data_IF_004811993055
#
_entry.id   IF_004811993055
#
_cell.length_a   1.000
_cell.length_b   1.000
_cell.length_c   1.000
_cell.angle_alpha   90.00
_cell.angle_beta   90.00
_cell.angle_gamma   90.00
#
_symmetry.space_group_name_H-M   'P 1'
#
loop_
_entity.id
_entity.type
_entity.pdbx_description
1 polymer ?
#
# COMPACT_ATOMS: atom_id res chain seq x y z
N UNK A 1 -46.21 13.04 30.37
CA UNK A 1 -44.65 12.38 30.33
C UNK A 1 -44.72 12.31 28.60
N UNK A 2 -43.73 12.67 27.79
CA UNK A 2 -43.46 12.79 26.92
C UNK A 2 -41.67 11.97 27.07
N UNK A 3 -41.56 10.99 26.57
CA UNK A 3 -40.02 10.87 26.65
C UNK A 3 -39.76 11.20 24.76
N UNK A 4 -39.14 12.20 25.14
CA UNK A 4 -38.30 12.72 24.24
C UNK A 4 -36.89 12.33 24.09
N UNK A 5 -36.53 10.95 23.31
CA UNK A 5 -34.86 10.26 22.92
C UNK A 5 -34.30 11.74 22.04
N UNK A 6 -33.24 11.78 21.89
CA UNK A 6 -32.52 12.60 21.86
C UNK A 6 -31.99 11.83 19.74
N UNK A 7 -32.59 12.25 19.13
CA UNK A 7 -32.47 12.14 17.76
C UNK A 7 -30.81 12.15 17.48
N UNK A 8 -30.15 10.91 17.00
CA UNK A 8 -28.42 11.00 16.73
C UNK A 8 -28.67 11.59 15.41
N UNK A 9 -28.23 13.14 15.66
CA UNK A 9 -28.38 13.91 14.14
C UNK A 9 -27.17 13.72 13.87
N UNK A 10 -26.58 13.41 12.97
CA UNK A 10 -25.87 13.95 12.01
C UNK A 10 -24.67 12.49 11.28
N UNK A 11 -25.42 11.88 10.26
CA UNK A 11 -23.89 10.91 9.05
C UNK A 11 -22.62 11.59 8.85
N UNK A 12 -21.77 11.35 10.10
CA UNK A 12 -20.68 12.45 9.68
C UNK A 12 -20.22 11.30 8.21
N UNK A 13 -19.30 11.78 7.42
CA UNK A 13 -19.27 11.50 6.43
C UNK A 13 -18.59 10.26 6.11
N UNK A 14 -18.89 9.57 5.35
CA UNK A 14 -18.38 7.98 5.59
C UNK A 14 -16.86 8.13 4.91
N UNK A 15 -15.69 7.67 6.32
CA UNK A 15 -14.76 8.34 5.78
C UNK A 15 -13.93 7.55 4.88
N UNK A 16 -13.64 8.17 3.89
CA UNK A 16 -13.30 7.89 2.47
C UNK A 16 -11.72 7.19 2.34
N UNK A 17 -11.74 6.64 3.25
CA UNK A 17 -10.06 5.42 3.03
C UNK A 17 -9.99 5.33 1.39
N UNK A 18 -8.75 5.66 0.94
CA UNK A 18 -8.46 5.37 -0.62
C UNK A 18 -9.15 5.69 -1.70
N UNK A 19 -10.39 7.13 -1.45
CA UNK A 19 -11.04 7.80 -2.33
C UNK A 19 -9.91 8.55 -2.85
N UNK A 20 -9.34 9.35 -1.57
CA UNK A 20 -8.55 10.84 -1.85
C UNK A 20 -7.22 10.36 -2.61
N UNK A 21 -7.08 9.27 -2.84
CA UNK A 21 -5.46 8.78 -3.48
C UNK A 21 -5.72 8.61 -5.19
N UNK A 22 -5.04 8.78 -5.96
CA UNK A 22 -4.90 8.73 -7.17
C UNK A 22 -4.97 7.22 -7.47
N UNK A 23 -5.42 7.21 -8.63
CA UNK A 23 -5.49 5.29 -8.77
C UNK A 23 -3.98 5.04 -9.72
N UNK A 24 -3.36 6.12 -10.32
CA UNK A 24 -2.14 5.59 -11.08
C UNK A 24 -2.50 4.48 -11.88
N UNK A 25 -3.51 4.36 -12.36
CA UNK A 25 -3.54 3.15 -13.50
C UNK A 25 -2.54 3.14 -15.15
N UNK A 26 -1.32 3.49 -14.57
CA UNK A 26 -0.17 3.45 -15.39
C UNK A 26 0.40 2.26 -16.04
N UNK A 27 0.80 2.22 -16.72
CA UNK A 27 1.97 1.03 -17.76
C UNK A 27 3.05 1.47 -17.60
N UNK A 28 4.20 0.81 -16.52
CA UNK A 28 5.46 1.43 -16.63
C UNK A 28 6.14 1.32 -17.60
N UNK A 29 7.26 2.22 -17.66
CA UNK A 29 8.27 2.50 -19.39
C UNK A 29 9.32 1.33 -19.06
N UNK A 30 9.39 1.12 -20.54
CA UNK A 30 10.24 -0.20 -21.12
C UNK A 30 11.62 0.16 -20.80
N UNK A 31 12.45 -0.87 -19.76
CA UNK A 31 13.82 -1.02 -19.34
C UNK A 31 14.15 -1.70 -18.24
N UNK A 32 15.01 -1.42 -17.90
CA UNK A 32 15.68 -2.68 -16.69
C UNK A 32 14.78 -2.65 -15.86
N UNK A 33 15.03 -3.59 -15.07
CA UNK A 33 14.53 -4.51 -13.99
C UNK A 33 13.69 -3.59 -12.84
N UNK A 34 12.54 -3.32 -12.37
CA UNK A 34 12.48 -2.22 -11.65
C UNK A 34 11.45 -3.13 -10.31
N UNK A 35 12.27 -3.16 -9.25
CA UNK A 35 11.83 -4.01 -7.72
C UNK A 35 11.48 -3.25 -7.08
N UNK A 36 10.13 -3.31 -6.55
CA UNK A 36 9.25 -2.60 -5.74
C UNK A 36 8.97 -3.81 -4.24
N UNK A 37 8.71 -3.32 -3.43
CA UNK A 37 8.85 -4.20 -2.16
C UNK A 37 6.91 -3.62 -1.89
N UNK A 38 6.27 -4.89 -1.20
CA UNK A 38 5.41 -4.62 -1.21
C UNK A 38 4.85 -3.45 -0.12
N UNK A 39 5.94 -3.08 0.89
CA UNK A 39 5.79 -1.57 1.54
C UNK A 39 5.85 -0.58 0.65
N UNK A 40 6.87 -0.03 -0.65
CA UNK A 40 6.25 0.57 -1.98
C UNK A 40 5.23 0.94 -1.94
N UNK A 41 4.70 -0.12 -2.36
CA UNK A 41 3.08 -0.04 -3.66
C UNK A 41 2.42 -0.14 -2.90
N UNK A 42 1.89 -0.52 -1.25
CA UNK A 42 0.93 0.17 -0.55
C UNK A 42 0.79 1.90 -0.05
N UNK A 43 2.62 2.03 -0.33
CA UNK A 43 2.53 3.28 0.48
C UNK A 43 2.60 4.41 -0.35
N UNK A 44 3.36 4.28 -1.35
CA UNK A 44 3.32 5.15 -2.53
C UNK A 44 2.39 5.08 -3.83
N UNK A 45 2.14 3.88 -4.17
CA UNK A 45 0.70 3.64 -4.75
C UNK A 45 -0.69 2.77 -4.00
N UNK A 46 -1.12 3.77 -3.26
CA UNK A 46 -2.24 3.37 -2.19
C UNK A 46 -3.48 2.05 -2.97
N UNK A 47 -3.35 2.36 -4.29
CA UNK A 47 -4.60 1.99 -4.88
C UNK A 47 -4.52 0.95 -5.98
N UNK A 48 -3.26 1.02 -6.34
CA UNK A 48 -2.53 -0.28 -6.94
C UNK A 48 -2.79 -1.94 -6.54
N UNK A 49 -2.94 -2.22 -5.51
CA UNK A 49 -3.44 -3.35 -5.09
C UNK A 49 -5.17 -3.56 -5.56
N UNK A 50 -5.74 -3.00 -5.54
CA UNK A 50 -6.91 -3.39 -6.69
C UNK A 50 -6.87 -3.97 -8.24
N UNK A 51 -5.86 -3.93 -8.60
CA UNK A 51 -5.52 -4.39 -10.18
C UNK A 51 -5.02 -6.21 -9.58
N UNK A 52 -5.59 -6.52 -10.54
CA UNK A 52 -5.01 -8.53 -10.34
C UNK A 52 -4.25 -8.67 -9.92
N UNK A 53 -3.03 -8.70 -10.82
CA UNK A 53 -1.58 -9.23 -10.47
C UNK A 53 -0.83 -8.55 -9.14
N UNK A 54 -1.30 -7.30 -9.05
CA UNK A 54 -0.95 -6.94 -7.38
C UNK A 54 -1.59 -7.77 -6.46
N UNK A 55 -2.80 -7.93 -6.58
CA UNK A 55 -3.84 -8.12 -6.00
C UNK A 55 -3.43 -9.84 -5.32
N UNK A 56 -2.88 -10.51 -6.87
CA UNK A 56 -2.46 -11.86 -6.47
C UNK A 56 -0.90 -11.92 -5.98
N UNK A 57 -0.21 -11.40 -6.47
CA UNK A 57 1.44 -11.37 -5.46
C UNK A 57 0.93 -11.27 -3.91
N UNK A 58 0.07 -9.65 -3.60
CA UNK A 58 0.31 -10.02 -2.29
C UNK A 58 -0.28 -11.08 -1.81
N UNK A 59 -2.10 -11.67 -1.81
CA UNK A 59 -2.35 -12.68 -1.44
C UNK A 59 -1.73 -13.98 -1.65
N UNK A 60 -0.79 -14.07 -2.49
CA UNK A 60 0.43 -15.33 -2.42
C UNK A 60 1.60 -15.06 -1.89
N UNK A 61 1.94 -14.25 -1.21
CA UNK A 61 2.61 -13.94 -0.59
C UNK A 61 2.45 -13.32 1.07
N UNK A 62 0.60 -14.32 1.30
CA UNK A 62 0.16 -14.00 2.63
C UNK A 62 -0.50 -12.90 3.07
N UNK A 63 -0.47 -11.80 2.48
CA UNK A 63 -0.98 -10.11 2.81
C UNK A 63 -2.55 -10.69 3.86
N UNK A 64 -2.76 -9.74 4.36
CA UNK A 64 -4.08 -9.84 4.65
C UNK A 64 -4.03 -7.67 5.13
N UNK A 65 -5.91 -8.04 5.26
CA UNK A 65 -6.23 -6.35 5.34
C UNK A 65 -5.72 -5.57 6.66
N UNK A 66 -5.49 -6.31 7.94
CA UNK A 66 -4.76 -6.05 8.57
C UNK A 66 -3.09 -5.55 8.88
N UNK A 67 -2.70 -6.66 7.90
CA UNK A 67 -1.18 -6.42 7.91
C UNK A 67 -1.06 -5.01 6.94
N UNK A 68 -1.54 -4.84 5.59
CA UNK A 68 -1.86 -3.28 4.64
C UNK A 68 -2.12 -2.27 6.03
N UNK A 69 -3.38 -2.54 6.48
CA UNK A 69 -3.23 -1.41 6.99
C UNK A 69 -2.10 -1.21 8.55
N UNK A 70 -1.76 -2.09 8.51
CA UNK A 70 -0.35 -1.33 9.59
C UNK A 70 0.76 -0.87 9.06
N UNK A 71 0.80 -1.44 7.33
CA UNK A 71 1.47 -0.88 6.88
C UNK A 71 1.04 0.73 6.81
N UNK A 72 0.48 0.54 5.81
CA UNK A 72 -0.64 2.03 5.54
C UNK A 72 -0.43 3.22 6.65
N UNK A 73 -0.79 2.60 8.13
CA UNK A 73 -0.88 3.66 8.99
C UNK A 73 0.27 3.92 9.41
N UNK A 74 1.49 3.06 9.35
CA UNK A 74 2.88 3.32 9.88
C UNK A 74 3.15 4.93 8.97
N UNK A 75 3.19 4.35 7.74
CA UNK A 75 3.38 5.69 6.77
C UNK A 75 2.78 6.78 6.14
N UNK A 76 1.37 6.74 6.15
CA UNK A 76 0.67 7.75 6.12
C UNK A 76 -0.20 8.13 6.95
N UNK A 77 -0.68 9.48 7.23
CA UNK A 77 -1.34 10.31 8.38
C UNK A 77 -2.88 10.23 7.57
N UNK A 78 -3.80 8.68 7.92
CA UNK A 78 -5.06 8.72 7.63
C UNK A 78 -6.03 9.30 8.51
N UNK A 79 -5.73 10.58 8.99
CA UNK A 79 -6.74 11.01 10.03
C UNK A 79 -8.00 10.06 10.49
N UNK A 80 -7.76 8.99 10.88
CA UNK A 80 -8.52 8.26 11.52
C UNK A 80 -8.55 8.47 13.29
N UNK A 81 -9.62 8.64 13.84
CA UNK A 81 -9.35 9.41 15.48
C UNK A 81 -9.78 8.22 15.90
N UNK A 82 -10.95 7.12 15.46
CA UNK A 82 -11.39 6.36 16.56
C UNK A 82 -11.15 4.85 16.33
N UNK A 83 -10.98 3.62 17.27
CA UNK A 83 -11.32 2.15 16.82
C UNK A 83 -12.00 1.76 15.75
N UNK A 84 -13.35 2.35 15.97
CA UNK A 84 -14.51 1.81 14.88
C UNK A 84 -13.81 2.01 13.20
N UNK A 85 -13.50 3.52 13.16
CA UNK A 85 -12.92 3.64 11.86
C UNK A 85 -11.94 3.22 11.31
N UNK A 86 -10.58 3.03 12.22
CA UNK A 86 -9.58 1.76 11.93
C UNK A 86 -10.19 0.81 11.85
N UNK A 87 -10.87 0.18 12.06
CA UNK A 87 -11.90 -1.24 11.61
C UNK A 87 -12.45 -1.54 10.68
N UNK A 88 -13.06 -0.46 10.15
CA UNK A 88 -13.67 -0.35 8.87
C UNK A 88 -13.12 0.27 7.78
N UNK A 89 -11.66 0.88 8.11
CA UNK A 89 -10.64 0.80 7.22
C UNK A 89 -10.05 -0.05 6.63
N UNK A 90 -9.76 -0.97 7.69
CA UNK A 90 -9.15 -2.36 7.53
C UNK A 90 -9.82 -3.41 7.09
N UNK A 91 -11.57 -3.38 7.01
CA UNK A 91 -13.19 -4.01 6.61
C UNK A 91 -12.92 -4.07 5.07
N UNK A 92 -12.65 -2.44 4.74
CA UNK A 92 -12.73 -2.30 3.54
C UNK A 92 -11.68 -2.74 2.92
N UNK A 93 -10.25 -2.56 3.40
CA UNK A 93 -8.81 -3.29 2.24
C UNK A 93 -9.16 -4.26 2.58
N UNK A 94 -9.86 -5.20 3.33
CA UNK A 94 -10.08 -6.79 2.87
C UNK A 94 -10.91 -7.15 2.07
N UNK A 95 -11.95 -6.78 2.12
CA UNK A 95 -13.15 -6.28 0.95
C UNK A 95 -13.01 -6.54 -0.23
N UNK A 96 -12.23 -5.06 -0.60
CA UNK A 96 -11.16 -4.49 -1.73
C UNK A 96 -10.35 -6.16 -2.17
N UNK A 97 -9.02 -7.09 -1.19
CA UNK A 97 -9.01 -8.03 -1.59
C UNK A 97 -9.64 -9.08 -2.40
N UNK A 98 -11.19 -9.11 -1.65
CA UNK A 98 -12.31 -10.31 -1.95
C UNK A 98 -12.44 -10.14 -3.03
N UNK A 99 -12.65 -8.67 -3.30
CA UNK A 99 -13.65 -8.47 -4.87
C UNK A 99 -12.21 -8.98 -5.78
N UNK A 100 -11.58 -8.04 -5.75
CA UNK A 100 -10.46 -8.28 -7.14
C UNK A 100 -9.75 -9.59 -6.84
N UNK A 101 -10.07 -10.10 -6.30
CA UNK A 101 -9.50 -11.90 -6.33
C UNK A 101 -10.71 -12.64 -6.88
N UNK A 102 -11.83 -12.24 -6.59
CA UNK A 102 -13.03 -12.99 -7.14
C UNK A 102 -13.46 -12.57 -8.55
N UNK A 103 -12.41 -11.53 -9.11
CA UNK A 103 -12.15 -11.26 -10.72
C UNK A 103 -11.29 -11.95 -11.60
N UNK A 104 -10.45 -13.00 -10.57
CA UNK A 104 -9.20 -13.72 -11.10
C UNK A 104 -10.19 -14.92 -10.82
N UNK A 105 -10.88 -15.46 -9.51
CA UNK A 105 -11.31 -17.06 -9.50
C UNK A 105 -12.51 -16.55 -8.71
N UNK A 106 -13.49 -16.67 -9.84
CA UNK A 106 -15.34 -16.32 -8.54
C UNK A 106 -15.29 -17.37 -7.43
N UNK A 107 -14.65 -18.36 -7.53
CA UNK A 107 -14.77 -19.13 -6.39
C UNK A 107 -13.78 -19.28 -5.24
N UNK A 108 -13.41 -17.80 -5.07
CA UNK A 108 -11.74 -17.52 -4.15
C UNK A 108 -12.49 -17.04 -3.18
N UNK A 109 -11.91 -17.46 -1.68
CA UNK A 109 -12.16 -17.27 -0.84
C UNK A 109 -10.65 -17.39 0.20
N UNK A 110 -10.40 -16.75 0.78
CA UNK A 110 -9.19 -16.53 1.41
C UNK A 110 -8.60 -18.11 2.38
N UNK A 111 -9.94 -18.84 2.79
CA UNK A 111 -9.33 -19.92 3.31
C UNK A 111 -8.88 -21.49 2.24
N UNK A 112 -9.21 -21.15 0.85
CA UNK A 112 -9.16 -21.97 -0.56
C UNK A 112 -7.80 -21.23 -0.88
N UNK A 113 -7.53 -19.96 -0.47
CA UNK A 113 -6.10 -19.39 -1.29
C UNK A 113 -5.03 -20.39 -1.44
N UNK A 114 -4.25 -20.51 -2.58
CA UNK A 114 -2.61 -21.26 -2.43
C UNK A 114 -2.09 -20.69 -3.16
N UNK A 115 -1.22 -20.11 -3.32
CA UNK A 115 0.16 -20.45 -4.16
C UNK A 115 0.04 -21.06 -5.58
N UNK A 116 -0.20 -20.48 -6.65
CA UNK A 116 0.39 -21.65 -8.11
C UNK A 116 1.41 -22.83 -7.52
N UNK A 117 1.74 -23.69 -8.27
CA UNK A 117 2.87 -24.39 -7.69
C UNK A 117 3.70 -23.90 -9.22
N UNK A 118 5.15 -23.49 -8.60
CA UNK A 118 5.87 -22.56 -9.26
C UNK A 118 6.16 -21.33 -8.62
N UNK A 119 5.03 -20.49 -8.27
CA UNK A 119 4.93 -19.61 -7.63
C UNK A 119 6.80 -18.74 -6.77
N UNK A 120 6.94 -17.71 -7.70
CA UNK A 120 8.06 -17.69 -6.96
C UNK A 120 8.17 -16.11 -6.03
N UNK A 121 7.77 -16.69 -4.61
CA UNK A 121 7.54 -15.28 -3.62
C UNK A 121 8.53 -14.62 -3.46
N UNK A 122 10.04 -14.38 -4.33
CA UNK A 122 10.77 -13.90 -4.08
C UNK A 122 11.00 -13.12 -4.88
N UNK A 123 10.01 -12.64 -6.47
CA UNK A 123 9.96 -12.08 -7.00
C UNK A 123 9.16 -10.91 -6.91
N UNK A 124 9.94 -9.75 -6.94
CA UNK A 124 9.49 -8.25 -6.83
C UNK A 124 9.53 -7.46 -8.05
N UNK A 125 9.64 -7.83 -9.25
CA UNK A 125 9.92 -7.06 -10.41
C UNK A 125 8.15 -6.42 -10.77
N UNK A 126 8.19 -5.49 -10.95
CA UNK A 126 6.82 -4.68 -11.19
C UNK A 126 7.15 -4.22 -12.77
N UNK A 127 7.99 -4.41 -13.60
CA UNK A 127 8.56 -4.27 -15.61
C UNK A 127 6.64 -4.36 -15.72
N UNK A 128 6.42 -6.38 -15.68
CA UNK A 128 5.46 -6.24 -16.55
C UNK A 128 3.97 -6.25 -16.25
N UNK A 129 4.08 -5.58 -14.67
CA UNK A 129 2.55 -4.91 -14.19
C UNK A 129 1.43 -4.46 -15.31
N UNK A 130 0.20 -5.28 -15.15
CA UNK A 130 -0.58 -4.27 -15.98
C UNK A 130 -2.05 -3.85 -15.35
N UNK A 131 -2.16 -2.18 -15.33
CA UNK A 131 -2.86 -2.18 -14.49
C UNK A 131 -4.81 -2.29 -15.58
N UNK A 132 -5.49 -3.16 -14.30
CA UNK A 132 -6.96 -3.62 -15.38
C UNK A 132 -7.22 -2.42 -16.28
N UNK A 133 -7.12 -1.47 -15.86
CA UNK A 133 -8.15 -0.68 -16.64
C UNK A 133 -7.24 -0.55 -18.28
N UNK A 134 -6.15 -1.17 -18.10
CA UNK A 134 -4.99 -1.14 -19.61
C UNK A 134 -5.52 -2.49 -20.08
N UNK A 135 -5.69 -3.38 -19.85
CA UNK A 135 -6.65 -4.67 -20.34
C UNK A 135 -7.96 -4.15 -21.33
N UNK A 136 -8.52 -2.90 -20.92
CA UNK A 136 -9.84 -2.48 -21.55
C UNK A 136 -9.70 -1.61 -22.92
N UNK A 137 -10.18 -1.80 -24.57
CA UNK A 137 -9.80 -1.26 -25.24
C UNK A 137 -9.81 0.18 -25.42
N UNK A 138 -10.82 1.15 -24.45
CA UNK A 138 -10.87 2.37 -24.36
C UNK A 138 -10.16 3.07 -23.58
N UNK A 139 -8.54 2.19 -23.11
CA UNK A 139 -7.66 2.80 -22.06
C UNK A 139 -7.11 4.21 -22.64
N UNK A 140 -7.27 4.96 -22.11
CA UNK A 140 -6.19 6.28 -22.43
C UNK A 140 -5.40 6.28 -20.96
N UNK A 141 -3.96 6.33 -21.64
CA UNK A 141 -3.03 6.38 -20.15
C UNK A 141 -3.08 7.73 -19.51
N UNK A 142 -2.74 7.84 -18.40
CA UNK A 142 -3.22 8.71 -17.73
C UNK A 142 -2.15 9.77 -18.10
N UNK A 143 -2.11 11.41 -17.30
CA UNK A 143 -1.11 11.66 -17.75
C UNK A 143 -0.05 11.59 -16.28
N UNK A 144 1.25 11.70 -16.87
CA UNK A 144 2.36 11.35 -15.94
C UNK A 144 2.19 13.01 -14.84
N UNK A 145 2.37 12.62 -14.01
CA UNK A 145 2.61 13.00 -12.49
C UNK A 145 4.24 13.85 -11.81
N UNK A 146 4.04 15.21 -11.04
CA UNK A 146 6.10 15.25 -10.87
C UNK A 146 6.15 14.33 -9.85
N UNK A 147 6.95 13.62 -9.33
CA UNK A 147 7.30 12.14 -8.53
C UNK A 147 7.10 12.56 -7.63
N UNK A 148 7.44 13.90 -6.64
CA UNK A 148 7.60 14.03 -5.41
C UNK A 148 5.81 14.31 -5.26
N UNK A 149 4.62 14.18 -6.29
CA UNK A 149 3.35 14.23 -5.48
C UNK A 149 2.84 12.75 -5.27
N UNK A 150 4.10 11.59 -5.34
CA UNK A 150 3.23 10.72 -4.35
C UNK A 150 4.00 10.03 -3.06
N UNK A 151 4.56 11.99 -2.97
CA UNK A 151 5.24 12.14 -1.54
C UNK A 151 3.80 12.03 -0.63
N UNK A 152 2.75 12.84 -1.38
CA UNK A 152 1.70 13.38 -0.55
C UNK A 152 0.97 12.57 0.32
N UNK A 153 0.72 13.20 1.78
CA UNK A 153 0.37 12.46 3.09
C UNK A 153 0.79 11.45 3.65
N UNK A 154 2.30 11.69 3.18
CA UNK A 154 2.93 10.72 3.65
C UNK A 154 3.76 11.08 5.04
N UNK A 155 4.36 10.31 6.26
CA UNK A 155 4.47 10.86 7.75
C UNK A 155 6.20 10.66 7.40
N UNK A 156 6.34 9.42 6.52
CA UNK A 156 8.01 8.97 6.05
C UNK A 156 7.70 8.20 5.26
N UNK A 157 9.02 8.19 3.92
CA UNK A 157 8.98 7.24 2.95
C UNK A 157 9.56 5.42 3.93
N UNK A 158 9.36 4.68 2.78
CA UNK A 158 9.62 3.79 3.16
C UNK A 158 11.25 3.70 3.56
N UNK A 159 12.05 2.62 4.09
CA UNK A 159 13.32 3.07 4.19
C UNK A 159 13.75 1.60 4.66
N UNK A 160 15.38 1.38 4.79
CA UNK A 160 16.19 0.04 4.98
C UNK A 160 15.17 -1.25 4.07
N UNK A 161 14.72 -2.33 4.69
CA UNK A 161 14.65 -3.57 3.69
C UNK A 161 12.92 -3.27 3.57
N UNK A 162 12.34 -2.56 3.56
CA UNK A 162 11.26 -1.52 3.10
C UNK A 162 11.24 -0.67 2.08
N UNK A 163 12.18 -0.37 1.34
CA UNK A 163 12.70 0.80 0.77
C UNK A 163 13.09 -0.54 -0.36
N UNK A 164 12.97 -0.27 -1.86
CA UNK A 164 13.19 -0.69 -2.80
C UNK A 164 13.77 0.94 -4.30
N UNK A 165 13.38 0.53 -5.37
CA UNK A 165 13.73 1.08 -6.40
C UNK A 165 12.72 2.05 -6.63
N UNK A 166 11.05 2.32 -6.27
CA UNK A 166 10.45 3.72 -6.23
C UNK A 166 10.85 4.08 -5.37
N UNK A 167 11.27 4.29 -4.13
CA UNK A 167 11.62 4.91 -3.00
C UNK A 167 12.33 5.47 -3.38
N UNK A 168 13.70 4.94 -3.26
CA UNK A 168 14.98 5.54 -4.28
C UNK A 168 14.80 6.32 -5.40
N UNK A 169 13.69 6.42 -5.98
CA UNK A 169 13.65 7.00 -7.32
C UNK A 169 12.74 8.30 -6.85
N UNK A 170 12.00 8.16 -5.94
CA UNK A 170 11.25 9.21 -5.07
C UNK A 170 12.11 10.35 -4.67
N UNK A 171 13.01 9.56 -3.74
CA UNK A 171 14.15 10.08 -2.42
C UNK A 171 14.67 10.93 -3.92
N UNK A 172 15.61 10.72 -4.88
CA UNK A 172 16.51 11.46 -6.10
C UNK A 172 15.36 12.16 -6.34
N UNK A 173 13.94 12.16 -7.03
CA UNK A 173 13.35 13.57 -7.41
C UNK A 173 12.78 14.29 -6.85
N UNK A 174 12.83 14.38 -5.49
CA UNK A 174 12.79 15.19 -4.43
C UNK A 174 14.00 16.10 -4.27
N UNK A 175 14.81 15.64 -4.35
CA UNK A 175 16.47 16.74 -3.91
C UNK A 175 16.82 17.18 -5.24
N UNK A 176 16.42 16.54 -6.76
CA UNK A 176 17.06 16.82 -8.02
C UNK A 176 15.94 17.44 -8.74
N UNK A 177 16.38 18.64 -9.63
CA UNK A 177 15.15 18.28 -10.94
C UNK A 177 16.32 18.33 -12.29
N UNK A 178 15.22 17.66 -13.00
CA UNK A 178 15.56 17.38 -14.44
C UNK A 178 15.46 18.97 -15.38
N UNK A 179 16.15 18.86 -17.12
CA UNK A 179 16.18 20.26 -16.74
C UNK A 179 15.23 20.05 -18.82
N UNK A 180 14.47 20.77 -18.98
CA UNK A 180 13.59 21.15 -20.50
C UNK A 180 14.83 21.61 -21.39
N UNK A 181 14.26 21.40 -22.58
CA UNK A 181 14.69 21.91 -23.81
C UNK A 181 15.89 23.46 -23.99
N UNK A 182 15.17 24.25 -22.70
CA UNK A 182 15.88 25.82 -22.41
C UNK A 182 16.42 25.62 -21.47
N UNK A 183 16.90 24.49 -20.71
CA UNK A 183 17.73 24.37 -19.82
C UNK A 183 17.07 25.01 -18.65
N UNK A 184 15.93 24.93 -18.52
CA UNK A 184 15.17 25.50 -17.34
C UNK A 184 14.72 24.00 -16.65
N UNK A 185 14.90 24.40 -14.98
CA UNK A 185 14.66 22.87 -14.11
C UNK A 185 13.36 22.63 -14.37
N UNK A 186 12.84 21.50 -14.11
CA UNK A 186 11.73 20.90 -14.32
C UNK A 186 11.52 19.83 -13.08
N UNK A 187 10.35 19.59 -12.90
CA UNK A 187 10.26 18.11 -12.04
C UNK A 187 10.64 16.91 -12.90
N UNK A 188 11.17 15.85 -11.81
CA UNK A 188 10.92 14.59 -12.63
C UNK A 188 9.17 14.07 -12.79
N UNK A 189 8.97 13.62 -13.20
CA UNK A 189 8.01 12.76 -14.09
C UNK A 189 7.35 11.26 -13.47
N UNK A 190 6.43 11.05 -13.08
CA UNK A 190 5.87 9.13 -12.94
C UNK A 190 5.13 8.90 -13.84
N UNK A 191 5.09 8.33 -14.42
CA UNK A 191 5.92 6.79 -14.42
C UNK A 191 7.26 7.02 -15.45
N UNK A 192 7.21 8.40 -16.43
CA UNK A 192 7.70 8.34 -17.74
C UNK A 192 9.69 8.73 -16.94
N UNK A 193 9.75 9.62 -15.85
CA UNK A 193 11.32 9.41 -15.74
C UNK A 193 11.98 8.52 -14.77
N UNK A 194 11.31 7.46 -14.60
CA UNK A 194 11.69 6.21 -13.60
C UNK A 194 12.75 5.69 -14.09
N UNK A 195 13.07 5.38 -15.21
CA UNK A 195 13.65 3.96 -15.80
C UNK A 195 15.26 5.48 -15.99
N UNK A 196 14.54 6.33 -16.38
CA UNK A 196 16.21 7.74 -16.46
C UNK A 196 16.86 7.80 -14.94
N UNK A 197 15.73 7.81 -14.09
CA UNK A 197 16.47 7.90 -12.74
C UNK A 197 17.11 6.91 -12.06
N UNK A 198 16.89 5.86 -12.41
CA UNK A 198 16.98 4.23 -11.94
C UNK A 198 18.36 4.02 -12.61
N UNK A 199 18.64 4.38 -13.82
CA UNK A 199 19.88 4.61 -14.83
C UNK A 199 20.91 5.11 -14.17
N UNK A 200 20.28 6.29 -13.58
CA UNK A 200 21.45 7.11 -13.47
C UNK A 200 21.83 7.01 -11.60
N UNK A 201 21.01 6.64 -10.55
CA UNK A 201 21.24 6.06 -9.63
C UNK A 201 21.32 4.71 -9.14
N UNK A 202 21.30 3.73 -10.20
CA UNK A 202 21.52 2.23 -10.01
C UNK A 202 20.22 2.15 -9.74
N UNK A 203 20.46 0.53 -8.89
CA UNK A 203 18.99 -0.61 -8.90
C UNK A 203 19.58 -1.05 -7.76
N UNK A 204 17.95 -1.19 -6.85
CA UNK A 204 18.08 -1.41 -5.51
C UNK A 204 18.73 -3.23 -5.14
N UNK A 205 19.93 -3.17 -4.34
CA UNK A 205 20.17 -4.73 -4.59
C UNK A 205 19.34 -5.75 -3.57
N UNK A 206 18.51 -6.50 -4.06
CA UNK A 206 17.01 -7.54 -3.56
C UNK A 206 18.03 -8.51 -2.56
N UNK A 207 17.59 -8.20 -1.07
CA UNK A 207 18.18 -9.31 -0.38
C UNK A 207 16.63 -9.75 0.30
N UNK A 208 17.18 -11.03 1.33
CA UNK A 208 15.37 -11.74 1.87
C UNK A 208 14.97 -10.96 2.03
N UNK A 209 15.84 -10.07 2.99
CA UNK A 209 14.52 -9.29 3.91
C UNK A 209 14.00 -7.97 3.08
N UNK A 210 14.12 -8.08 1.72
CA UNK A 210 12.92 -7.11 0.97
C UNK A 210 11.77 -7.73 0.74
N UNK A 211 11.78 -9.07 0.70
CA UNK A 211 10.67 -9.60 0.16
C UNK A 211 9.51 -9.60 1.13
N UNK A 212 8.48 -9.69 -0.15
CA UNK A 212 6.93 -9.56 0.63
C UNK A 212 7.06 -10.67 2.13
N UNK A 213 7.32 -12.00 2.20
CA UNK A 213 7.05 -12.69 2.93
C UNK A 213 7.83 -12.46 4.18
N UNK A 214 9.22 -11.63 4.21
CA UNK A 214 9.66 -11.06 5.22
C UNK A 214 8.63 -10.16 5.53
N UNK A 215 8.39 -9.00 4.88
CA UNK A 215 7.88 -7.69 5.44
C UNK A 215 6.29 -8.24 5.67
N UNK A 216 5.78 -9.33 5.26
CA UNK A 216 4.36 -9.73 6.37
C UNK A 216 4.62 -10.64 7.42
N UNK A 217 6.32 -11.47 7.37
CA UNK A 217 6.11 -11.65 8.82
C UNK A 217 6.43 -10.76 9.98
N UNK A 218 7.45 -9.93 9.67
CA UNK A 218 7.61 -8.52 10.41
C UNK A 218 6.43 -7.73 10.99
N UNK A 219 5.31 -7.19 10.09
CA UNK A 219 4.17 -6.58 10.66
C UNK A 219 3.26 -7.63 11.37
N UNK A 220 3.15 -8.94 10.63
CA UNK A 220 2.54 -10.00 11.45
C UNK A 220 2.31 -10.16 13.06
N UNK A 221 3.62 -10.18 13.26
CA UNK A 221 5.03 -9.90 14.72
C UNK A 221 4.73 -8.68 15.71
N UNK A 222 4.75 -7.53 14.46
CA UNK A 222 4.39 -6.40 15.09
C UNK A 222 2.66 -6.48 15.89
N UNK A 223 2.00 -6.95 15.14
CA UNK A 223 0.82 -6.87 15.54
C UNK A 223 0.16 -7.94 16.77
N UNK A 224 0.64 -8.63 16.72
CA UNK A 224 0.42 -9.51 18.28
C UNK A 224 0.85 -9.11 19.16
N UNK A 225 2.40 -8.41 18.84
CA UNK A 225 3.00 -8.08 20.10
C UNK A 225 2.00 -6.88 20.72
N UNK A 226 1.74 -6.17 19.73
CA UNK A 226 0.51 -5.06 20.40
C UNK A 226 -0.57 -5.10 20.70
N UNK A 227 -1.44 -6.51 20.35
CA UNK A 227 -2.30 -7.38 20.33
C UNK A 227 -2.33 -7.51 21.99
N UNK A 228 -0.86 -8.36 22.07
CA UNK A 228 -0.26 -9.38 23.78
C UNK A 228 -0.44 -7.72 24.53
N UNK A 229 0.18 -6.67 24.71
CA UNK A 229 0.38 -5.88 25.52
C UNK A 229 -0.95 -5.20 25.45
N UNK A 230 -2.04 -4.79 24.75
CA UNK A 230 -3.14 -4.42 25.28
C UNK A 230 -3.89 -5.10 26.34
N UNK A 231 -3.65 -6.90 26.01
CA UNK A 231 -4.50 -7.92 26.76
C UNK A 231 -3.64 -8.05 28.26
N UNK A 232 -2.40 -7.48 28.26
CA UNK A 232 -1.56 -7.55 29.61
C UNK A 232 -2.25 -6.16 30.41
N UNK A 233 -1.96 -4.98 29.67
CA UNK A 233 -2.74 -4.19 30.20
C UNK A 233 -4.34 -4.21 31.05
N UNK A 234 -5.30 -4.91 29.66
CA UNK A 234 -6.62 -4.95 30.53
C UNK A 234 -6.34 -5.71 32.08
N UNK A 235 -5.31 -6.86 31.36
CA UNK A 235 -5.26 -7.94 32.99
C UNK A 235 -4.98 -6.96 34.25
N UNK A 236 -3.87 -6.55 34.19
CA UNK A 236 -3.49 -5.25 35.27
C UNK A 236 -4.32 -4.13 36.10
N UNK A 237 -5.32 -3.68 35.19
CA UNK A 237 -6.16 -2.72 35.42
C UNK A 237 -7.73 -3.37 36.15
N UNK A 238 -7.72 -4.57 35.78
CA UNK A 238 -8.90 -5.46 36.08
C UNK A 238 -8.51 -5.66 37.88
N UNK A 239 -6.81 -6.72 37.70
CA UNK A 239 -6.30 -6.74 38.69
C UNK A 239 -6.29 -5.89 39.83
N UNK A 240 -6.26 -4.21 39.54
CA UNK A 240 -5.60 -3.30 40.45
C UNK A 240 -7.63 -2.77 40.53
N UNK A 241 -7.86 -3.11 40.35
CA UNK A 241 -9.61 -3.02 40.73
C UNK A 241 -10.20 -3.29 41.73
N UNK A 242 -9.79 -5.27 41.83
CA UNK A 242 -10.02 -6.65 42.77
C UNK A 242 -9.68 -5.92 43.57
N UNK A 243 -8.15 -5.51 43.76
CA UNK A 243 -7.76 -5.91 45.09
C UNK A 243 -7.40 -4.27 45.73
N UNK A 244 -7.16 -3.31 45.15
CA UNK A 244 -7.25 -2.06 45.75
C UNK A 244 -8.78 -1.03 46.02
#
# INVERSE_FOLDING_TARGET
MSDSRPKITQSQPRNLLLRDFALHDYVLPTGGPINATMTEIIVLLPNWFRNRDIAVRFQNNGINGGIHFAIFKEHHDLALVTATECERARDRITDQYRRTMRLVAPTWTKATQKAPNGWNENDMVINNFLPDAARQPEYITPASVPFKSLAVGLKKLPSGTDAGDLTRALDFAMKNQNFDKHSQGVDFMFPDDLQLILDHIGRTKITSEHTDPHTVRQYSDLLKQTAGAKAAKVVDERRRKKYG
#
